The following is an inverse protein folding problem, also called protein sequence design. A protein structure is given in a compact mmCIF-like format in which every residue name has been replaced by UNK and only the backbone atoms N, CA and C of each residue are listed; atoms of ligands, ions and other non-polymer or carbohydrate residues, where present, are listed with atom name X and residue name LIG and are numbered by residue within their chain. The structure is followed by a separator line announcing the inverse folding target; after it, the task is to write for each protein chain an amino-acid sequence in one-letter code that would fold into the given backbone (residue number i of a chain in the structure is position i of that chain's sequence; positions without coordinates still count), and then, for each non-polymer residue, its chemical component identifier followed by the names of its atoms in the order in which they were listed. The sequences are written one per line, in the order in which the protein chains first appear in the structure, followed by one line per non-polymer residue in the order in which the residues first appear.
data_IF_792998103326
#
_entry.id   IF_792998103326
#
_cell.length_a   1.000
_cell.length_b   1.000
_cell.length_c   1.000
_cell.angle_alpha   90.00
_cell.angle_beta   90.00
_cell.angle_gamma   90.00
#
_symmetry.space_group_name_H-M   'P 1'
#
loop_
_entity.id
_entity.type
_entity.pdbx_description
1 polymer ?
#
# COMPACT_ATOMS: atom_id res chain seq x y z
N UNK A 1 25.89 -21.25 -7.17
CA UNK A 1 26.23 -20.48 -5.64
C UNK A 1 25.90 -19.61 -6.04
N UNK A 2 26.45 -18.45 -6.69
CA UNK A 2 25.89 -16.84 -7.13
C UNK A 2 24.57 -16.81 -6.65
N UNK A 3 23.24 -17.60 -7.06
CA UNK A 3 21.93 -17.25 -6.64
C UNK A 3 21.89 -16.97 -4.93
N UNK A 4 22.62 -18.35 -3.96
CA UNK A 4 22.35 -17.84 -2.59
C UNK A 4 23.34 -16.46 -2.54
N UNK A 5 24.24 -16.36 -2.98
CA UNK A 5 25.01 -14.53 -2.56
C UNK A 5 23.66 -13.60 -3.11
N UNK A 6 23.04 -13.28 -4.22
CA UNK A 6 22.54 -12.73 -4.36
C UNK A 6 20.93 -12.38 -3.63
N UNK A 7 20.73 -13.58 -2.77
CA UNK A 7 19.62 -13.51 -2.23
C UNK A 7 19.91 -13.27 -0.63
N UNK A 8 21.18 -13.60 -0.08
CA UNK A 8 21.63 -13.18 0.85
C UNK A 8 22.19 -11.58 1.19
N UNK A 9 22.66 -10.87 0.07
CA UNK A 9 22.38 -9.91 -0.11
C UNK A 9 21.15 -9.10 -0.35
N UNK A 10 20.32 -9.19 -0.49
CA UNK A 10 18.75 -8.76 -0.77
C UNK A 10 18.41 -8.66 0.40
N UNK A 11 18.43 -9.96 1.01
CA UNK A 11 17.89 -10.36 2.42
C UNK A 11 18.29 -8.99 3.45
N UNK A 12 19.87 -9.19 3.69
CA UNK A 12 20.20 -8.11 4.17
C UNK A 12 19.60 -6.60 4.35
N UNK A 13 20.06 -6.46 2.87
CA UNK A 13 19.18 -5.04 2.49
C UNK A 13 18.04 -4.74 3.10
N UNK A 14 17.01 -5.77 2.52
CA UNK A 14 15.63 -5.42 3.18
C UNK A 14 15.32 -5.34 4.34
N UNK A 15 16.25 -6.28 4.89
CA UNK A 15 16.53 -6.20 6.76
C UNK A 15 16.51 -5.14 7.07
N UNK A 16 17.50 -4.62 6.57
CA UNK A 16 18.28 -3.09 7.07
C UNK A 16 16.98 -1.90 6.80
N UNK A 17 16.49 -1.73 5.82
CA UNK A 17 15.15 -1.28 5.32
C UNK A 17 14.30 -1.15 6.61
N UNK A 18 13.61 -2.14 6.92
CA UNK A 18 12.89 -2.67 7.67
C UNK A 18 13.26 -2.51 8.95
N UNK A 19 14.92 -2.26 9.76
CA UNK A 19 15.05 -1.84 10.56
C UNK A 19 14.62 -0.06 10.76
N UNK A 20 15.24 0.18 9.84
CA UNK A 20 14.98 1.76 9.63
C UNK A 20 13.95 2.46 9.71
N UNK A 21 12.52 1.62 8.82
CA UNK A 21 11.13 1.83 9.21
C UNK A 21 11.03 1.88 10.85
N UNK A 22 11.09 0.94 11.09
CA UNK A 22 10.85 0.91 12.44
C UNK A 22 10.85 1.75 13.29
N UNK A 23 12.70 2.21 13.13
CA UNK A 23 13.34 2.90 13.86
C UNK A 23 12.51 4.50 14.01
N UNK A 24 12.48 4.56 12.64
CA UNK A 24 11.36 5.97 12.55
C UNK A 24 10.42 6.06 13.07
N UNK A 25 9.58 5.10 12.83
CA UNK A 25 8.47 5.13 13.20
C UNK A 25 8.20 5.09 15.06
N UNK A 26 8.80 4.53 15.61
CA UNK A 26 9.41 4.92 17.10
C UNK A 26 9.26 5.90 17.57
N UNK A 27 10.41 6.70 16.85
CA UNK A 27 11.27 8.10 17.05
C UNK A 27 10.12 8.63 17.01
N UNK A 28 9.05 9.02 15.88
CA UNK A 28 7.98 9.92 16.03
C UNK A 28 6.70 9.59 16.69
N UNK A 29 6.49 8.20 16.99
CA UNK A 29 5.46 7.66 17.82
C UNK A 29 5.80 8.18 19.15
N UNK A 30 6.91 8.71 19.61
CA UNK A 30 7.14 9.57 20.97
C UNK A 30 6.91 10.62 21.16
N UNK A 31 6.50 11.71 19.49
CA UNK A 31 6.67 13.18 19.63
C UNK A 31 5.29 13.25 19.61
N UNK A 32 4.80 14.08 20.42
CA UNK A 32 3.58 14.50 20.03
C UNK A 32 2.68 15.86 19.82
N UNK A 33 1.41 15.15 19.25
CA UNK A 33 0.97 16.09 18.25
C UNK A 33 0.48 17.56 19.28
N UNK A 34 0.88 18.48 18.25
CA UNK A 34 0.24 20.06 19.11
C UNK A 34 -1.25 20.09 19.52
N UNK A 35 -2.15 19.66 18.81
CA UNK A 35 -3.43 19.87 19.20
C UNK A 35 -3.97 19.07 20.30
N UNK A 36 -2.35 17.90 20.32
CA UNK A 36 -3.10 16.46 20.78
C UNK A 36 -4.01 15.47 20.75
N UNK A 37 -4.16 15.77 19.36
CA UNK A 37 -5.52 14.92 19.00
C UNK A 37 -4.76 13.40 18.60
N UNK A 38 -5.68 12.29 18.83
CA UNK A 38 -5.64 11.25 18.61
C UNK A 38 -5.55 10.56 16.85
N UNK A 39 -4.93 9.71 16.77
CA UNK A 39 -5.33 9.00 15.25
C UNK A 39 -6.69 9.34 14.82
N UNK A 40 -7.68 8.50 15.44
CA UNK A 40 -9.22 8.43 15.84
C UNK A 40 -9.62 9.80 15.24
N UNK A 41 -9.16 10.93 15.86
CA UNK A 41 -9.73 12.05 16.34
C UNK A 41 -9.30 12.81 14.55
N UNK A 42 -8.17 12.56 14.53
CA UNK A 42 -7.86 13.25 13.18
C UNK A 42 -7.92 12.40 12.07
N UNK A 43 -8.73 11.42 11.78
CA UNK A 43 -9.13 10.73 10.52
C UNK A 43 -10.43 10.86 10.45
N UNK A 44 -11.06 11.08 12.17
CA UNK A 44 -12.77 11.65 11.62
C UNK A 44 -12.83 13.17 11.55
N UNK A 45 -12.19 14.07 11.75
CA UNK A 45 -12.05 15.51 11.49
C UNK A 45 -11.41 15.81 9.94
N UNK A 46 -10.61 14.56 9.07
CA UNK A 46 -9.84 14.47 7.61
C UNK A 46 -11.74 14.39 6.95
N UNK A 47 -11.80 12.87 7.51
CA UNK A 47 -13.75 12.80 6.86
C UNK A 47 -14.30 13.82 6.43
N UNK A 48 -14.67 14.34 7.80
CA UNK A 48 -15.60 15.22 7.99
C UNK A 48 -15.24 16.75 7.30
N UNK A 49 -13.78 16.89 6.99
CA UNK A 49 -13.55 18.17 6.37
C UNK A 49 -13.53 18.18 4.46
N UNK A 50 -13.80 16.61 4.43
CA UNK A 50 -14.32 16.23 3.05
C UNK A 50 -15.84 16.27 2.98
N UNK A 51 -16.47 16.26 3.73
CA UNK A 51 -18.25 15.47 3.90
C UNK A 51 -18.68 14.74 3.49
N UNK A 52 -17.29 13.73 4.14
CA UNK A 52 -17.77 11.96 4.21
C UNK A 52 -17.93 11.74 5.48
N UNK A 53 -19.34 11.31 5.84
CA UNK A 53 -19.84 11.06 7.04
C UNK A 53 -20.02 9.16 6.90
N UNK A 54 -20.49 8.65 5.91
CA UNK A 54 -20.09 6.93 5.82
C UNK A 54 -19.37 5.97 5.78
N UNK A 55 -17.97 6.89 5.89
CA UNK A 55 -16.87 5.80 6.40
C UNK A 55 -16.63 6.11 8.38
N UNK A 56 -16.63 4.76 8.55
CA UNK A 56 -16.60 4.69 10.19
C UNK A 56 -15.08 4.81 10.56
N UNK A 57 -14.37 5.09 11.29
CA UNK A 57 -13.33 4.72 12.33
C UNK A 57 -12.92 3.93 13.34
N UNK A 58 -12.77 2.55 13.10
CA UNK A 58 -12.29 1.32 13.72
C UNK A 58 -10.82 1.08 14.19
N UNK A 59 -11.03 0.54 15.87
CA UNK A 59 -9.94 -0.29 16.08
C UNK A 59 -9.98 -1.47 15.73
N UNK A 60 -8.53 -2.05 15.21
CA UNK A 60 -7.94 -3.42 14.77
C UNK A 60 -7.05 -3.85 15.48
N UNK A 61 -7.31 -5.43 15.80
CA UNK A 61 -5.85 -6.04 16.44
C UNK A 61 -4.77 -5.80 15.35
N UNK A 62 -3.58 -5.76 16.61
CA UNK A 62 -2.02 -6.04 15.67
C UNK A 62 -1.48 -4.64 15.51
N UNK A 63 -0.06 -4.43 15.46
CA UNK A 63 0.49 -3.37 15.04
C UNK A 63 1.00 -3.09 13.59
N UNK A 64 0.93 -1.70 13.09
CA UNK A 64 0.95 -1.26 11.78
C UNK A 64 -0.04 -2.31 10.90
N UNK A 65 -1.15 -2.74 11.43
CA UNK A 65 -1.97 -3.33 10.72
C UNK A 65 -3.43 -2.31 9.80
N UNK A 66 -2.47 -1.06 10.10
CA UNK A 66 -3.37 -0.22 9.77
C UNK A 66 -4.10 0.02 8.04
N UNK A 67 -5.39 0.37 7.96
CA UNK A 67 -5.71 0.26 6.54
C UNK A 67 -7.28 0.77 6.16
N UNK A 68 -7.73 1.34 5.13
CA UNK A 68 -9.00 1.38 4.52
C UNK A 68 -9.65 -0.23 4.00
N UNK A 69 -10.35 -0.23 4.48
CA UNK A 69 -11.39 -1.02 3.53
C UNK A 69 -12.48 -0.57 2.54
N UNK A 70 -12.37 -0.80 1.46
CA UNK A 70 -13.63 0.34 0.50
C UNK A 70 -14.94 -0.66 0.43
N UNK A 71 -15.22 -1.98 1.09
CA UNK A 71 -15.88 -2.78 0.81
C UNK A 71 -17.44 -2.81 1.82
N UNK A 72 -16.38 -2.11 3.05
CA UNK A 72 -17.13 -2.01 4.18
C UNK A 72 -17.35 -0.40 4.54
N UNK A 73 -16.67 0.27 4.10
CA UNK A 73 -15.94 1.52 4.43
C UNK A 73 -15.59 2.02 5.58
N UNK A 74 -14.96 1.07 5.92
CA UNK A 74 -13.79 1.42 7.38
C UNK A 74 -12.76 1.82 7.20
N UNK A 75 -12.12 3.15 8.09
CA UNK A 75 -10.63 2.61 8.58
C UNK A 75 -10.55 2.42 9.26
N UNK A 76 -9.79 1.32 9.83
CA UNK A 76 -9.40 0.56 10.28
C UNK A 76 -7.80 0.86 10.88
N UNK A 77 -7.68 1.19 12.17
CA UNK A 77 -6.30 1.52 12.98
C UNK A 77 -6.02 0.63 13.87
N UNK A 78 -4.38 0.79 13.40
CA UNK A 78 -3.83 -0.17 15.62
C UNK A 78 -4.69 0.80 16.19
N UNK A 79 -4.36 -0.22 17.65
CA UNK A 79 -4.58 0.35 18.71
C UNK A 79 -3.65 1.62 19.12
N UNK A 80 -2.12 1.63 18.51
CA UNK A 80 -1.18 2.50 19.60
C UNK A 80 -1.20 3.88 18.37
N UNK A 81 -1.52 4.06 17.21
CA UNK A 81 -2.27 4.87 16.07
C UNK A 81 -4.12 5.25 16.63
N UNK A 82 -4.95 4.28 16.81
CA UNK A 82 -6.27 4.33 17.10
C UNK A 82 -6.36 5.59 18.40
N UNK A 83 -5.58 5.22 19.53
CA UNK A 83 -5.56 6.02 20.56
C UNK A 83 -4.15 7.03 20.59
N UNK A 84 -3.09 6.88 20.09
CA UNK A 84 -2.12 7.13 19.58
C UNK A 84 -2.27 8.89 19.53
N UNK A 85 -1.67 10.03 20.38
CA UNK A 85 -1.15 11.32 20.51
C UNK A 85 -0.30 11.88 19.79
N UNK A 86 0.45 11.24 19.16
CA UNK A 86 1.68 11.18 18.63
C UNK A 86 1.49 11.59 16.59
N UNK A 87 2.46 11.97 16.28
CA UNK A 87 2.89 12.84 14.91
C UNK A 87 3.00 11.05 14.04
N UNK A 88 3.74 10.14 14.49
CA UNK A 88 3.40 8.92 13.63
C UNK A 88 1.61 9.04 13.92
N UNK A 89 1.10 8.50 14.56
CA UNK A 89 -0.13 7.93 14.63
C UNK A 89 -1.12 9.12 13.85
N UNK A 90 -0.90 10.58 14.04
CA UNK A 90 -1.70 11.58 13.12
C UNK A 90 -1.10 10.77 11.26
N UNK A 91 -0.32 11.07 11.48
CA UNK A 91 0.60 10.56 9.47
C UNK A 91 0.06 9.07 9.34
N UNK A 92 -0.17 8.61 10.28
CA UNK A 92 -0.69 7.05 9.80
C UNK A 92 -2.27 6.93 9.42
N UNK A 93 -2.73 7.78 10.45
CA UNK A 93 -4.13 7.71 10.63
C UNK A 93 -4.41 9.06 9.09
N UNK A 94 -4.05 10.07 8.74
CA UNK A 94 -4.03 10.34 7.70
C UNK A 94 -4.16 9.60 6.34
N UNK A 95 -2.83 9.05 6.16
CA UNK A 95 -2.54 8.68 4.69
C UNK A 95 -4.26 7.32 4.72
N UNK A 96 -4.36 6.87 5.83
CA UNK A 96 -5.62 5.95 5.27
C UNK A 96 -7.00 6.91 5.22
N UNK A 97 -6.76 7.56 5.87
CA UNK A 97 -8.42 8.38 5.87
C UNK A 97 -8.34 9.12 4.39
N UNK A 98 -7.22 8.85 3.37
CA UNK A 98 -6.62 9.62 2.21
C UNK A 98 -7.27 8.37 0.91
N UNK A 99 -7.13 7.57 1.41
CA UNK A 99 -7.33 6.02 0.85
C UNK A 99 -8.97 5.83 0.73
N UNK A 100 -9.47 6.62 2.00
CA UNK A 100 -11.32 6.58 2.04
C UNK A 100 -11.21 7.87 0.98
N UNK A 101 -10.82 8.81 1.19
CA UNK A 101 -11.87 10.10 0.24
C UNK A 101 -10.82 9.95 -1.48
N UNK A 102 -10.49 9.25 -1.74
CA UNK A 102 -9.82 9.17 -3.25
C UNK A 102 -11.20 8.20 -3.61
N UNK A 103 -11.71 7.12 -2.66
CA UNK A 103 -12.69 6.12 -3.08
C UNK A 103 -14.33 6.93 -3.35
N UNK A 104 -14.26 7.97 -2.09
CA UNK A 104 -15.83 9.49 -2.24
C UNK A 104 -15.69 9.94 -3.28
N UNK A 105 -14.23 10.37 -3.67
CA UNK A 105 -14.41 11.33 -5.12
C UNK A 105 -14.37 10.38 -6.27
N UNK A 106 -14.19 9.21 -6.14
CA UNK A 106 -14.42 7.88 -7.52
C UNK A 106 -13.46 8.20 -8.19
N UNK A 107 -11.82 7.97 -7.92
CA UNK A 107 -10.44 8.77 -8.38
C UNK A 107 -10.62 7.52 -9.87
N UNK A 108 -10.90 8.27 -10.85
CA UNK A 108 -10.94 7.51 -12.46
C UNK A 108 -9.58 7.05 -12.70
N UNK A 109 -9.10 7.79 -12.45
CA UNK A 109 -7.61 6.70 -12.93
C UNK A 109 -7.38 5.78 -11.89
N UNK A 110 -7.80 5.29 -10.84
CA UNK A 110 -7.35 4.63 -8.75
C UNK A 110 -8.08 3.71 -10.07
N UNK A 111 -9.70 3.71 -10.50
CA UNK A 111 -10.80 2.22 -10.91
C UNK A 111 -9.68 2.15 -12.05
N UNK A 112 -9.39 2.66 -12.89
CA UNK A 112 -8.93 2.19 -14.20
C UNK A 112 -7.83 1.11 -14.03
N UNK A 113 -6.99 1.92 -12.80
CA UNK A 113 -5.54 1.40 -12.60
C UNK A 113 -6.28 -0.15 -12.00
N UNK A 114 -7.32 -0.59 -10.94
CA UNK A 114 -7.20 -1.49 -10.52
C UNK A 114 -8.29 -2.61 -11.01
N UNK A 115 -9.01 -1.86 -12.48
CA UNK A 115 -9.30 -2.76 -13.38
C UNK A 115 -8.30 -3.08 -14.37
N UNK A 116 -7.08 -3.11 -14.82
CA UNK A 116 -6.50 -3.53 -16.07
C UNK A 116 -5.41 -4.15 -14.69
N UNK A 117 -4.86 -4.28 -13.29
CA UNK A 117 -4.22 -5.31 -12.81
C UNK A 117 -4.60 -7.01 -13.36
N UNK A 118 -5.92 -7.04 -13.11
CA UNK A 118 -6.13 -8.61 -13.38
C UNK A 118 -5.56 -9.02 -15.31
N UNK A 119 -5.98 -8.10 -15.82
CA UNK A 119 -5.67 -8.33 -17.30
C UNK A 119 -4.30 -8.49 -17.41
N UNK A 120 -3.06 -7.00 -17.13
CA UNK A 120 -1.65 -7.31 -16.87
C UNK A 120 -1.33 -8.25 -16.16
N UNK A 121 -2.00 -9.25 -14.72
CA UNK A 121 -1.16 -10.05 -14.17
C UNK A 121 -1.31 -11.17 -15.41
N UNK A 122 -2.55 -11.23 -15.90
CA UNK A 122 -2.63 -12.47 -17.44
C UNK A 122 -1.98 -12.67 -18.29
N UNK A 123 -1.37 -11.26 -18.99
CA UNK A 123 -0.62 -10.45 -19.87
C UNK A 123 1.31 -10.87 -19.52
N UNK A 124 1.44 -10.46 -18.42
CA UNK A 124 2.64 -10.70 -17.64
C UNK A 124 3.22 -11.97 -17.36
N UNK A 125 2.36 -13.28 -17.08
CA UNK A 125 2.42 -14.33 -17.15
C UNK A 125 2.78 -15.36 -18.72
N UNK A 126 1.84 -14.58 -19.20
CA UNK A 126 1.99 -15.32 -20.66
C UNK A 126 3.27 -14.78 -21.63
N UNK A 127 3.27 -13.38 -21.29
CA UNK A 127 4.09 -12.38 -22.24
C UNK A 127 5.73 -13.22 -22.39
N UNK A 128 6.32 -14.07 -21.50
CA UNK A 128 7.48 -15.10 -21.61
C UNK A 128 7.35 -16.05 -22.17
N UNK A 129 6.38 -16.60 -22.15
CA UNK A 129 5.93 -18.21 -23.32
C UNK A 129 5.83 -17.13 -24.89
N UNK A 130 4.89 -16.24 -24.75
CA UNK A 130 4.69 -15.44 -26.09
C UNK A 130 6.06 -15.26 -26.71
N UNK A 131 6.55 -14.77 -26.12
CA UNK A 131 8.27 -14.07 -26.87
C UNK A 131 9.22 -15.82 -26.76
N UNK A 132 9.34 -16.52 -25.66
CA UNK A 132 9.82 -17.77 -26.54
C UNK A 132 9.35 -18.42 -27.23
N UNK A 133 8.03 -18.79 -27.34
CA UNK A 133 7.63 -19.02 -29.13
C UNK A 133 7.84 -18.50 -29.93
N UNK A 134 7.87 -17.15 -30.32
CA UNK A 134 8.19 -16.24 -30.90
C UNK A 134 9.69 -16.57 -31.49
N UNK A 135 10.75 -16.55 -30.46
CA UNK A 135 12.02 -16.97 -31.02
C UNK A 135 12.10 -18.35 -31.65
N UNK A 136 11.64 -19.36 -31.07
CA UNK A 136 11.20 -20.82 -31.58
C UNK A 136 10.66 -20.45 -33.15
N UNK A 137 9.44 -20.52 -33.37
CA UNK A 137 9.04 -20.35 -34.55
C UNK A 137 9.97 -19.16 -35.55
N UNK A 138 10.70 -18.27 -35.30
CA UNK A 138 11.64 -17.68 -36.26
C UNK A 138 12.61 -18.62 -36.46
N UNK A 139 13.39 -18.99 -35.53
CA UNK A 139 14.33 -20.06 -35.82
C UNK A 139 14.35 -21.12 -36.25
N UNK A 140 12.50 -22.03 -36.31
CA UNK A 140 12.14 -22.77 -36.82
C UNK A 140 11.60 -22.96 -38.72
N UNK A 141 11.09 -21.37 -38.79
CA UNK A 141 10.84 -20.66 -40.40
C UNK A 141 11.12 -19.54 -40.35
N UNK A 142 12.63 -19.53 -40.63
CA UNK A 142 12.93 -18.21 -40.87
C UNK A 142 12.40 -17.55 -41.71
N UNK A 143 11.80 -17.62 -42.60
CA UNK A 143 10.87 -16.97 -44.25
C UNK A 143 9.62 -16.04 -43.72
N UNK A 144 9.42 -16.32 -42.37
CA UNK A 144 8.32 -15.50 -41.59
C UNK A 144 9.16 -13.99 -41.82
N UNK A 145 10.21 -13.78 -41.62
CA UNK A 145 10.81 -12.20 -42.29
C UNK A 145 11.05 -11.94 -43.27
N UNK A 146 11.14 -12.73 -43.91
CA UNK A 146 11.17 -12.72 -45.47
C UNK A 146 10.02 -12.50 -46.68
#
# INVERSE_FOLDING_TARGET
MGIYLIMIIFFVLSFMVSMQLRSKFARYSRIALPRGLSGKEVAELMLHNHGIYDVKVISVDGELTDHYNPANKTVNLSPDVYHGRSIAAAAVAAHECGHAIQHAQSYAFLQMRSALVPVVSVASRWVQWVLLAGVILLQTMPSILL
#
